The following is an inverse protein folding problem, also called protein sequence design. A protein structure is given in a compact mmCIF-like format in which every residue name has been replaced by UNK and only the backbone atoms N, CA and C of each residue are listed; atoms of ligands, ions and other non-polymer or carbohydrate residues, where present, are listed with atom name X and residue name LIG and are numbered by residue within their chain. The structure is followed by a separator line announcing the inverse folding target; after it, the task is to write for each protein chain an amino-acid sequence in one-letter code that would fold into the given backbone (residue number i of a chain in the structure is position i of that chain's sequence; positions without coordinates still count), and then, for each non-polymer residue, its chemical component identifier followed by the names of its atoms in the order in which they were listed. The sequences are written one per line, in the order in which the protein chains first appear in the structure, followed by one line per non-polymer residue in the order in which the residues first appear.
data_IF_766369073872
#
_entry.id   IF_766369073872
#
_cell.length_a   1.000
_cell.length_b   1.000
_cell.length_c   1.000
_cell.angle_alpha   90.00
_cell.angle_beta   90.00
_cell.angle_gamma   90.00
#
_symmetry.space_group_name_H-M   'P 1'
#
loop_
_entity.id
_entity.type
_entity.pdbx_description
1 polymer ?
#
# COMPACT_ATOMS: atom_id res chain seq x y z
N UNK A 1 -32.71 92.37 54.86
CA UNK A 1 -32.84 90.89 55.49
C UNK A 1 -33.76 90.87 57.13
N UNK A 2 -35.12 91.75 56.84
CA UNK A 2 -35.97 91.87 57.88
C UNK A 2 -36.74 90.69 57.72
N UNK A 3 -37.57 89.83 58.42
CA UNK A 3 -38.45 89.03 58.54
C UNK A 3 -39.49 90.24 58.08
N UNK A 4 -40.74 90.15 57.64
CA UNK A 4 -41.88 90.67 56.72
C UNK A 4 -42.36 91.27 58.36
N UNK A 5 -43.10 92.27 58.87
CA UNK A 5 -43.37 92.25 59.99
C UNK A 5 -44.35 91.26 60.63
N UNK A 6 -44.59 90.63 60.56
CA UNK A 6 -45.49 89.47 60.93
C UNK A 6 -44.91 88.10 60.75
N UNK A 7 -43.90 87.53 60.63
CA UNK A 7 -43.42 86.16 60.27
C UNK A 7 -42.55 85.81 61.65
N UNK A 8 -43.21 84.78 62.26
CA UNK A 8 -42.27 83.82 63.61
C UNK A 8 -40.83 83.82 63.58
N UNK A 9 -39.85 84.39 64.68
CA UNK A 9 -38.85 83.71 64.37
C UNK A 9 -38.82 82.46 64.25
N UNK A 10 -37.42 82.23 63.14
CA UNK A 10 -37.44 80.79 62.93
C UNK A 10 -36.47 79.93 64.11
N UNK A 11 -37.31 79.31 64.89
CA UNK A 11 -36.62 78.22 65.63
C UNK A 11 -35.54 77.07 65.58
N UNK A 12 -35.76 76.81 64.16
CA UNK A 12 -34.86 75.77 63.74
C UNK A 12 -34.54 76.26 62.42
N UNK A 13 -33.64 75.68 61.89
CA UNK A 13 -32.58 75.62 60.70
C UNK A 13 -33.38 75.69 59.49
N UNK A 14 -33.91 76.94 58.85
CA UNK A 14 -35.01 77.30 57.86
C UNK A 14 -33.96 77.35 56.54
N UNK A 15 -34.51 76.60 55.71
CA UNK A 15 -33.96 76.85 54.33
C UNK A 15 -34.33 77.78 53.20
N UNK A 16 -34.76 78.77 52.81
CA UNK A 16 -35.34 79.86 52.07
C UNK A 16 -34.73 79.74 50.39
N UNK A 17 -35.20 79.10 49.47
CA UNK A 17 -34.56 79.26 48.42
C UNK A 17 -35.32 80.02 47.10
N UNK A 18 -34.95 81.12 46.78
CA UNK A 18 -35.59 82.51 46.28
C UNK A 18 -35.13 82.77 45.23
N UNK A 19 -34.84 82.26 43.82
CA UNK A 19 -34.91 82.56 42.41
C UNK A 19 -33.21 81.51 42.90
N UNK A 20 -32.08 82.82 42.55
CA UNK A 20 -30.58 82.16 42.40
C UNK A 20 -30.00 82.74 44.06
N UNK A 21 -30.75 83.00 44.35
CA UNK A 21 -30.47 83.08 46.40
C UNK A 21 -30.61 82.44 47.45
N UNK A 22 -29.90 81.72 48.12
CA UNK A 22 -30.38 80.50 49.46
C UNK A 22 -30.41 81.58 50.55
N UNK A 23 -31.32 81.44 51.36
CA UNK A 23 -31.48 82.67 52.46
C UNK A 23 -31.47 81.06 53.37
N UNK A 24 -30.44 81.07 54.34
CA UNK A 24 -30.43 80.51 55.21
C UNK A 24 -30.37 80.90 56.55
N UNK A 25 -31.39 80.43 57.60
CA UNK A 25 -31.88 81.23 58.94
C UNK A 25 -31.77 80.05 60.15
N UNK A 26 -30.43 80.52 60.80
CA UNK A 26 -30.26 79.73 61.96
C UNK A 26 -30.53 80.80 63.49
N UNK A 27 -31.60 80.43 64.56
CA UNK A 27 -31.81 81.20 65.58
C UNK A 27 -29.92 81.31 66.44
N UNK A 28 -29.78 81.96 67.10
CA UNK A 28 -28.66 82.09 67.71
C UNK A 28 -29.24 82.42 69.52
N UNK A 29 -28.35 80.74 70.45
CA UNK A 29 -28.94 80.70 71.17
C UNK A 29 -27.97 80.38 72.23
N UNK A 30 -28.40 81.21 73.93
CA UNK A 30 -27.21 81.68 74.59
C UNK A 30 -26.85 80.29 75.14
N UNK A 31 -25.32 79.86 75.10
CA UNK A 31 -25.39 78.44 75.98
C UNK A 31 -24.73 78.54 76.84
N UNK A 32 -24.02 79.34 77.76
CA UNK A 32 -24.25 80.27 78.80
C UNK A 32 -24.11 81.50 79.15
N UNK A 33 -25.07 82.08 80.51
CA UNK A 33 -24.36 83.34 80.69
C UNK A 33 -23.60 83.46 82.07
N UNK A 34 -22.44 84.02 81.72
CA UNK A 34 -21.85 84.55 83.09
C UNK A 34 -21.93 86.09 83.31
N UNK A 35 -23.21 85.56 85.15
CA UNK A 35 -23.18 86.96 85.38
C UNK A 35 -21.76 87.89 86.15
N UNK A 36 -21.75 88.66 85.59
CA UNK A 36 -20.71 89.72 86.36
C UNK A 36 -21.50 90.86 86.76
N UNK A 37 -21.61 91.29 88.30
CA UNK A 37 -22.23 91.69 89.19
C UNK A 37 -23.85 92.89 88.84
N UNK A 38 -24.62 92.02 89.57
CA UNK A 38 -25.31 92.31 90.57
C UNK A 38 -27.03 92.05 90.94
N UNK A 39 -27.41 92.13 92.39
CA UNK A 39 -28.21 90.86 92.37
C UNK A 39 -29.74 91.72 92.07
N UNK A 40 -30.23 90.34 91.29
CA UNK A 40 -31.98 89.95 91.83
C UNK A 40 -31.96 89.07 90.95
N UNK A 41 -33.12 88.00 91.71
CA UNK A 41 -33.35 86.52 91.32
C UNK A 41 -34.56 86.34 90.21
N UNK A 42 -33.69 86.52 89.09
CA UNK A 42 -34.83 85.48 88.45
C UNK A 42 -33.36 85.13 87.00
N UNK A 43 -33.76 83.37 87.71
CA UNK A 43 -32.61 82.84 86.69
C UNK A 43 -34.25 82.75 85.33
N UNK A 44 -32.94 83.38 84.36
CA UNK A 44 -33.96 82.90 82.93
C UNK A 44 -32.96 81.81 82.28
N UNK A 45 -34.14 80.91 81.64
CA UNK A 45 -33.88 79.46 81.17
C UNK A 45 -32.62 80.10 80.15
N UNK A 46 -31.71 79.02 80.11
CA UNK A 46 -30.34 78.62 79.08
C UNK A 46 -31.37 78.58 77.67
N UNK A 47 -31.72 79.27 77.29
CA UNK A 47 -32.45 79.08 75.55
C UNK A 47 -32.91 80.33 75.71
N UNK A 48 -32.46 81.45 76.15
CA UNK A 48 -32.65 83.06 75.52
C UNK A 48 -32.34 82.97 73.91
N UNK A 49 -33.45 83.80 73.22
CA UNK A 49 -32.84 83.44 72.24
C UNK A 49 -32.43 84.90 71.35
N UNK A 50 -31.00 85.25 71.53
CA UNK A 50 -30.49 86.39 71.60
C UNK A 50 -30.95 87.26 70.01
N UNK A 51 -31.21 85.95 68.66
CA UNK A 51 -31.13 86.65 67.47
C UNK A 51 -31.13 85.34 66.95
N UNK A 52 -31.00 86.02 65.50
CA UNK A 52 -31.25 85.13 64.04
C UNK A 52 -29.73 85.49 63.47
N UNK A 53 -29.22 84.58 62.58
CA UNK A 53 -28.14 85.04 61.87
C UNK A 53 -29.47 84.79 60.10
N UNK A 54 -28.40 85.54 59.38
CA UNK A 54 -29.60 85.39 57.92
C UNK A 54 -28.31 85.05 57.24
N UNK A 55 -27.67 83.69 56.29
CA UNK A 55 -26.64 83.77 55.62
C UNK A 55 -27.08 83.82 54.29
N UNK A 56 -26.90 84.90 53.15
CA UNK A 56 -27.26 84.64 51.54
C UNK A 56 -26.52 84.24 51.31
N UNK A 57 -26.89 83.02 50.33
CA UNK A 57 -25.75 82.71 49.40
C UNK A 57 -26.35 82.43 48.18
N UNK A 58 -25.03 83.46 47.18
CA UNK A 58 -25.52 83.85 46.18
C UNK A 58 -25.21 82.61 45.09
N UNK A 59 -26.24 81.29 44.45
CA UNK A 59 -26.14 80.34 43.52
C UNK A 59 -25.90 80.31 42.33
N UNK A 60 -25.66 81.00 42.18
CA UNK A 60 -25.56 82.18 40.40
C UNK A 60 -23.44 81.07 40.44
N UNK A 61 -22.62 81.27 40.95
CA UNK A 61 -21.70 80.67 40.84
C UNK A 61 -21.47 79.64 40.93
N UNK A 62 -21.85 79.24 41.98
CA UNK A 62 -22.62 77.50 41.75
C UNK A 62 -23.13 76.71 40.79
N UNK A 63 -24.10 77.41 40.02
CA UNK A 63 -24.65 76.72 39.02
C UNK A 63 -24.09 77.15 37.97
N UNK A 64 -23.14 77.82 37.33
CA UNK A 64 -22.08 78.30 36.37
C UNK A 64 -21.16 77.40 36.43
N UNK A 65 -20.16 76.72 37.78
CA UNK A 65 -19.27 76.06 38.11
C UNK A 65 -20.02 74.50 38.10
N UNK A 66 -21.48 74.19 38.16
CA UNK A 66 -22.04 73.19 38.11
C UNK A 66 -22.17 72.92 36.21
N UNK A 67 -22.14 74.01 35.56
CA UNK A 67 -22.54 73.86 34.13
C UNK A 67 -21.38 73.64 33.40
N UNK A 68 -20.40 73.90 34.07
CA UNK A 68 -18.94 73.90 33.20
C UNK A 68 -17.85 72.38 33.37
N UNK A 69 -18.58 72.02 34.65
CA UNK A 69 -18.23 70.44 34.89
C UNK A 69 -19.11 69.94 34.09
N UNK A 70 -20.35 69.37 33.76
CA UNK A 70 -21.35 68.92 33.29
C UNK A 70 -20.58 68.87 31.63
N UNK A 71 -20.46 70.13 31.29
CA UNK A 71 -19.87 70.59 30.17
C UNK A 71 -18.57 69.98 29.65
N UNK A 72 -17.34 69.46 30.76
CA UNK A 72 -16.42 69.22 30.67
C UNK A 72 -16.50 67.63 30.29
N UNK A 73 -17.56 67.20 31.73
CA UNK A 73 -17.55 65.83 31.64
C UNK A 73 -18.29 65.20 30.28
N UNK A 74 -19.28 66.09 29.46
CA UNK A 74 -20.07 65.57 28.37
C UNK A 74 -19.11 65.46 26.81
N UNK A 75 -17.87 66.69 27.24
CA UNK A 75 -16.91 66.36 26.40
C UNK A 75 -15.83 65.35 25.95
N UNK A 76 -15.22 64.80 27.59
CA UNK A 76 -14.86 63.88 27.58
C UNK A 76 -15.69 62.43 27.31
N UNK A 77 -16.98 62.40 27.29
CA UNK A 77 -18.03 61.48 27.23
C UNK A 77 -17.95 61.08 25.83
N UNK A 78 -18.24 62.34 25.11
CA UNK A 78 -18.05 62.40 23.60
C UNK A 78 -16.71 61.75 23.12
N UNK A 79 -15.84 62.24 23.27
CA UNK A 79 -14.55 62.00 22.65
C UNK A 79 -13.83 60.49 22.99
N UNK A 80 -14.63 59.58 24.39
CA UNK A 80 -14.25 58.45 24.56
C UNK A 80 -14.54 57.86 23.65
N UNK A 81 -16.27 58.09 23.61
CA UNK A 81 -17.44 57.78 22.43
C UNK A 81 -16.65 57.59 21.18
N UNK A 82 -16.21 58.11 20.51
CA UNK A 82 -15.37 58.82 19.40
C UNK A 82 -14.38 58.05 18.93
N UNK A 83 -13.06 57.95 20.03
CA UNK A 83 -12.19 56.88 19.90
C UNK A 83 -12.75 55.34 20.10
N UNK A 84 -13.54 54.96 20.79
CA UNK A 84 -14.19 53.38 20.78
C UNK A 84 -14.89 53.17 19.43
N UNK A 85 -15.67 53.92 18.69
CA UNK A 85 -16.31 54.18 17.12
C UNK A 85 -14.94 53.69 16.12
N UNK A 86 -14.05 54.72 16.28
CA UNK A 86 -12.67 54.48 15.74
C UNK A 86 -12.19 53.29 15.85
N UNK A 87 -11.89 52.68 17.25
CA UNK A 87 -11.15 51.44 17.57
C UNK A 87 -12.11 50.24 17.02
N UNK A 88 -13.32 50.53 17.09
CA UNK A 88 -14.06 49.52 16.47
C UNK A 88 -14.40 49.57 15.31
N UNK A 89 -14.29 50.49 14.37
CA UNK A 89 -14.38 50.55 12.81
C UNK A 89 -12.67 50.38 12.32
N UNK A 90 -11.79 49.75 12.65
CA UNK A 90 -10.46 50.19 12.52
C UNK A 90 -10.42 48.31 12.88
N UNK A 91 -10.36 47.76 14.10
CA UNK A 91 -10.93 46.32 14.15
C UNK A 91 -11.32 45.35 13.52
N UNK A 92 -12.86 45.79 13.01
CA UNK A 92 -13.62 45.36 12.08
C UNK A 92 -12.84 45.38 10.66
N UNK A 93 -12.50 46.63 10.34
CA UNK A 93 -11.87 46.74 8.85
C UNK A 93 -10.77 46.01 8.85
N UNK A 94 -9.58 45.70 9.41
CA UNK A 94 -8.21 45.45 9.92
C UNK A 94 -7.80 43.84 10.25
N UNK A 95 -8.83 43.53 10.63
CA UNK A 95 -8.88 42.30 11.36
C UNK A 95 -9.91 41.50 10.75
N UNK A 96 -11.48 41.89 11.45
CA UNK A 96 -12.82 40.83 11.25
C UNK A 96 -12.94 40.30 9.92
N UNK A 97 -12.96 41.49 8.81
CA UNK A 97 -12.99 41.45 7.97
C UNK A 97 -12.50 40.16 6.88
N UNK A 98 -10.91 40.62 6.93
CA UNK A 98 -9.30 39.58 6.35
C UNK A 98 -9.76 38.19 7.03
N UNK A 99 -9.93 37.91 8.39
CA UNK A 99 -10.46 36.51 8.43
C UNK A 99 -11.35 35.71 8.21
N UNK A 100 -12.72 36.96 8.05
CA UNK A 100 -13.72 35.91 7.46
C UNK A 100 -13.82 35.72 5.78
N UNK A 101 -13.10 36.26 4.97
CA UNK A 101 -12.46 35.92 4.01
C UNK A 101 -11.32 34.93 3.95
N UNK A 102 -10.51 34.72 4.76
CA UNK A 102 -9.77 33.53 5.11
C UNK A 102 -10.43 32.67 5.24
N UNK A 103 -11.50 32.30 6.34
CA UNK A 103 -12.22 30.97 6.35
C UNK A 103 -12.91 30.55 4.95
N UNK A 104 -13.89 31.52 4.69
CA UNK A 104 -14.61 31.07 3.46
C UNK A 104 -13.40 30.54 2.75
N UNK A 105 -12.41 30.94 2.00
CA UNK A 105 -10.95 30.39 0.97
C UNK A 105 -10.55 29.08 1.93
N UNK A 106 -10.23 28.79 2.88
CA UNK A 106 -10.16 27.53 3.52
C UNK A 106 -11.08 26.52 3.54
N UNK A 107 -12.33 26.95 3.22
CA UNK A 107 -13.67 26.20 3.02
C UNK A 107 -13.93 26.00 1.58
N UNK A 108 -13.69 26.91 0.92
CA UNK A 108 -13.67 26.99 -1.03
C UNK A 108 -12.55 26.06 -1.05
N UNK A 109 -11.16 25.64 -0.63
CA UNK A 109 -9.98 24.93 -0.65
C UNK A 109 -10.51 23.45 -0.46
N UNK A 110 -11.28 23.01 0.73
CA UNK A 110 -12.05 22.20 1.05
C UNK A 110 -12.68 21.69 0.35
N UNK A 111 -13.63 22.31 -0.32
CA UNK A 111 -14.72 21.57 -0.78
C UNK A 111 -14.19 21.83 -2.61
N UNK A 112 -12.42 21.43 -2.78
CA UNK A 112 -12.00 21.12 -3.93
C UNK A 112 -11.47 22.26 -4.94
N UNK A 113 -11.95 23.65 -4.55
CA UNK A 113 -12.12 24.74 -5.52
C UNK A 113 -10.55 25.49 -5.02
N UNK A 114 -9.33 24.87 -5.61
CA UNK A 114 -8.07 25.09 -5.38
C UNK A 114 -7.12 26.14 -5.73
N UNK A 115 -7.99 26.92 -7.02
CA UNK A 115 -7.72 28.44 -7.61
C UNK A 115 -8.17 29.57 -6.85
N UNK A 116 -9.08 29.16 -5.53
CA UNK A 116 -9.41 30.29 -4.47
C UNK A 116 -8.20 31.25 -3.74
N UNK A 117 -7.85 32.26 -3.91
CA UNK A 117 -7.05 32.70 -3.18
C UNK A 117 -7.22 33.78 -2.27
N UNK A 118 -6.53 33.87 -0.90
CA UNK A 118 -6.53 34.82 0.04
C UNK A 118 -5.76 36.15 -1.09
N UNK A 119 -7.28 37.17 -0.89
CA UNK A 119 -6.58 38.39 -2.01
C UNK A 119 -6.76 39.52 -0.47
N UNK A 120 -5.96 40.66 -0.16
CA UNK A 120 -6.00 41.58 0.73
C UNK A 120 -4.84 42.12 0.57
N UNK A 121 -4.31 43.48 1.48
CA UNK A 121 -3.29 43.43 2.45
C UNK A 121 -3.73 43.46 3.70
N UNK A 122 -2.48 42.51 4.37
CA UNK A 122 -2.72 41.82 5.87
C UNK A 122 -1.66 42.34 6.45
N UNK A 123 -1.58 43.14 7.62
CA UNK A 123 -0.72 44.05 8.78
C UNK A 123 -0.41 42.43 9.56
N UNK A 124 1.14 42.35 9.56
CA UNK A 124 1.97 41.51 10.60
C UNK A 124 1.67 40.19 10.14
N UNK A 125 0.73 39.06 11.52
CA UNK A 125 0.96 37.74 11.41
C UNK A 125 0.14 37.25 10.50
N UNK A 126 -1.29 38.38 10.31
CA UNK A 126 -2.36 37.95 9.23
C UNK A 126 -1.61 37.59 7.85
N UNK A 127 -0.50 38.36 7.15
CA UNK A 127 -0.03 38.29 6.16
C UNK A 127 0.82 36.84 5.93
N UNK A 128 1.44 36.73 7.02
CA UNK A 128 2.03 35.28 7.39
C UNK A 128 1.01 34.09 6.79
N UNK A 129 -0.39 34.33 7.46
CA UNK A 129 -0.62 33.22 7.32
C UNK A 129 -1.86 33.21 5.86
N UNK A 130 -2.14 34.36 5.17
CA UNK A 130 -2.32 34.47 4.35
C UNK A 130 -1.52 33.48 2.62
N UNK A 131 -0.19 34.11 3.21
CA UNK A 131 0.99 33.46 2.53
C UNK A 131 1.10 32.00 2.65
N UNK A 132 0.70 31.30 3.82
CA UNK A 132 0.16 29.83 4.37
C UNK A 132 -1.08 29.54 3.38
N UNK A 133 -2.09 30.22 3.75
CA UNK A 133 -3.08 29.57 3.18
C UNK A 133 -2.78 29.45 1.73
N UNK A 134 -2.32 30.59 0.87
CA UNK A 134 -2.12 30.33 -0.59
C UNK A 134 -0.88 29.23 -0.45
N UNK A 135 -0.14 28.99 -0.30
CA UNK A 135 1.20 28.19 -0.26
C UNK A 135 0.35 26.30 -0.49
N UNK A 136 -0.49 26.56 0.75
CA UNK A 136 -0.77 25.46 0.65
C UNK A 136 -2.01 24.91 0.10
N UNK A 137 -3.08 25.75 -0.63
CA UNK A 137 -3.64 25.64 -2.12
C UNK A 137 -3.05 25.08 -2.95
N UNK A 138 -1.70 26.07 -3.10
CA UNK A 138 -0.60 25.62 -4.70
C UNK A 138 -0.51 24.01 -4.33
N UNK A 139 0.42 23.93 -3.78
CA UNK A 139 0.50 22.71 -2.86
C UNK A 139 -0.08 21.38 -3.10
N UNK A 140 -1.87 21.26 -2.65
CA UNK A 140 -2.95 20.79 -2.64
C UNK A 140 -3.00 20.83 -4.81
N UNK A 141 -3.05 21.53 -5.10
CA UNK A 141 -3.48 21.45 -6.81
C UNK A 141 -2.08 20.71 -7.46
N UNK A 142 -1.41 20.86 -7.08
CA UNK A 142 0.13 20.13 -7.51
C UNK A 142 0.46 19.10 -7.02
N UNK A 143 0.05 18.61 -5.99
CA UNK A 143 -0.28 16.97 -5.53
C UNK A 143 -1.59 16.32 -6.28
N UNK A 144 -2.57 16.63 -6.22
CA UNK A 144 -3.71 16.15 -7.08
C UNK A 144 -3.10 16.15 -8.47
N UNK A 145 -2.82 17.14 -9.15
CA UNK A 145 -2.10 17.14 -10.39
C UNK A 145 -1.14 16.03 -10.55
N UNK A 146 -0.23 15.89 -9.97
CA UNK A 146 1.16 14.76 -10.02
C UNK A 146 0.33 13.11 -9.62
N UNK A 147 -0.23 13.30 -8.92
CA UNK A 147 -1.28 12.07 -8.46
C UNK A 147 -2.25 11.78 -9.75
N UNK A 148 -2.96 12.60 -10.73
CA UNK A 148 -3.79 12.15 -12.01
C UNK A 148 -2.22 11.87 -12.77
N UNK A 149 -1.55 12.69 -13.16
CA UNK A 149 -0.32 12.50 -14.17
C UNK A 149 0.42 10.50 -13.47
N UNK A 150 0.62 10.29 -12.48
CA UNK A 150 0.76 9.33 -12.00
C UNK A 150 -0.05 7.78 -12.66
N UNK A 151 -1.50 8.53 -11.92
CA UNK A 151 -2.42 7.46 -12.27
C UNK A 151 -2.61 6.97 -14.06
N UNK A 152 -2.79 7.78 -14.75
CA UNK A 152 -2.58 7.96 -16.42
C UNK A 152 -1.49 7.16 -16.73
N UNK A 153 -0.48 7.72 -16.26
CA UNK A 153 0.88 6.94 -16.61
C UNK A 153 1.34 4.86 -16.31
N UNK A 154 0.33 4.71 -15.19
CA UNK A 154 0.17 3.57 -14.82
C UNK A 154 -0.76 3.09 -15.08
N UNK A 155 -1.84 3.33 -15.40
CA UNK A 155 -2.74 2.55 -16.28
C UNK A 155 -2.14 2.70 -18.09
N UNK A 156 -1.44 3.41 -18.53
CA UNK A 156 -1.14 3.40 -20.22
C UNK A 156 0.17 2.33 -19.74
N UNK A 157 0.66 1.77 -18.77
CA UNK A 157 1.76 0.87 -18.48
C UNK A 157 0.95 -0.82 -18.70
N UNK A 158 0.08 -0.72 -17.52
CA UNK A 158 -0.77 -1.70 -17.07
C UNK A 158 -1.62 -2.21 -18.79
N UNK A 159 -1.74 -1.64 -19.49
CA UNK A 159 -2.46 -1.52 -20.39
C UNK A 159 -1.58 -2.17 -21.73
N UNK A 160 -0.23 -1.87 -21.79
CA UNK A 160 0.66 -2.17 -22.88
C UNK A 160 1.05 -3.57 -22.12
N UNK A 161 1.35 -3.37 -20.67
CA UNK A 161 1.59 -5.29 -20.27
C UNK A 161 0.48 -6.03 -20.33
N UNK A 162 -0.25 -6.01 -20.23
CA UNK A 162 -1.71 -6.41 -20.57
C UNK A 162 -1.74 -7.00 -22.26
N UNK A 163 -1.52 -6.29 -23.04
CA UNK A 163 -1.46 -6.04 -24.43
C UNK A 163 -0.13 -6.87 -24.60
N UNK A 164 1.09 -7.08 -23.91
CA UNK A 164 2.20 -8.08 -24.31
C UNK A 164 1.77 -9.03 -23.76
N UNK A 165 1.26 -9.15 -22.72
CA UNK A 165 0.77 -10.77 -21.91
C UNK A 165 -0.11 -11.61 -23.27
N UNK A 166 -1.05 -10.79 -23.71
CA UNK A 166 -1.97 -11.14 -24.79
C UNK A 166 -1.07 -11.84 -25.88
N UNK A 167 -0.18 -11.13 -26.56
CA UNK A 167 0.35 -11.33 -27.59
C UNK A 167 1.53 -12.56 -27.35
N UNK A 168 2.17 -12.62 -26.33
CA UNK A 168 2.85 -13.52 -25.86
C UNK A 168 1.70 -14.71 -25.73
N UNK A 169 0.85 -14.87 -24.91
CA UNK A 169 0.25 -15.78 -25.03
C UNK A 169 -0.18 -16.97 -26.11
N UNK A 170 -0.68 -15.97 -27.03
CA UNK A 170 -0.90 -16.10 -28.45
C UNK A 170 -0.22 -16.85 -29.06
N UNK A 171 1.03 -16.11 -29.01
CA UNK A 171 2.04 -17.05 -29.68
C UNK A 171 2.44 -18.09 -28.79
N UNK A 172 2.64 -18.73 -27.64
CA UNK A 172 2.85 -19.50 -27.10
C UNK A 172 2.17 -21.01 -27.48
N UNK A 173 0.53 -20.50 -28.00
CA UNK A 173 -0.39 -21.19 -28.21
C UNK A 173 -0.11 -21.87 -29.57
N UNK A 174 0.58 -21.02 -30.20
CA UNK A 174 0.40 -21.07 -31.88
C UNK A 174 1.58 -21.88 -31.82
N UNK A 175 2.63 -22.19 -30.78
CA UNK A 175 3.73 -22.86 -30.53
C UNK A 175 3.40 -24.34 -30.15
N UNK A 176 2.56 -23.96 -29.40
CA UNK A 176 2.37 -25.30 -28.63
C UNK A 176 1.54 -26.26 -29.68
N UNK A 177 0.61 -25.77 -30.31
CA UNK A 177 -0.39 -26.77 -31.05
C UNK A 177 0.90 -27.24 -32.56
N UNK A 178 1.74 -26.42 -32.74
CA UNK A 178 2.99 -26.64 -34.01
C UNK A 178 3.64 -27.95 -33.19
N UNK A 179 3.71 -27.80 -32.26
CA UNK A 179 4.86 -28.55 -31.20
C UNK A 179 4.19 -30.08 -31.52
N UNK A 180 3.01 -29.94 -30.94
CA UNK A 180 1.81 -30.73 -31.06
C UNK A 180 1.72 -31.87 -32.76
N UNK A 181 1.66 -31.08 -33.58
CA UNK A 181 1.41 -31.72 -34.65
C UNK A 181 2.57 -32.40 -35.32
N UNK A 182 4.24 -31.30 -35.06
CA UNK A 182 5.36 -32.08 -35.03
C UNK A 182 5.72 -33.52 -34.60
N UNK A 183 5.04 -33.15 -33.43
CA UNK A 183 5.21 -34.69 -32.51
C UNK A 183 4.02 -35.84 -32.73
N UNK A 184 3.27 -35.65 -32.69
CA UNK A 184 2.13 -36.78 -33.59
C UNK A 184 2.89 -37.30 -34.94
N UNK A 185 2.93 -36.63 -35.56
CA UNK A 185 4.06 -37.15 -37.49
C UNK A 185 5.19 -37.71 -36.90
N UNK A 186 5.82 -37.43 -36.00
CA UNK A 186 7.05 -38.21 -35.64
C UNK A 186 6.62 -39.39 -34.69
N UNK A 187 5.95 -39.33 -34.24
CA UNK A 187 4.93 -41.03 -34.07
C UNK A 187 4.46 -41.89 -34.67
N UNK A 188 3.38 -40.96 -35.61
CA UNK A 188 3.00 -41.75 -36.61
C UNK A 188 4.22 -42.55 -37.60
N UNK A 189 5.48 -41.68 -38.08
CA UNK A 189 6.41 -42.12 -38.61
C UNK A 189 6.82 -43.39 -37.77
N UNK A 190 7.38 -43.04 -36.77
CA UNK A 190 7.72 -44.26 -36.16
C UNK A 190 7.10 -45.68 -35.67
N UNK A 191 5.83 -45.21 -35.68
CA UNK A 191 4.63 -46.47 -35.72
C UNK A 191 4.83 -47.11 -36.95
N UNK A 192 4.78 -46.64 -38.08
CA UNK A 192 4.79 -47.02 -39.82
C UNK A 192 6.18 -48.11 -39.74
N UNK A 193 7.10 -47.11 -39.21
CA UNK A 193 8.79 -47.74 -39.00
C UNK A 193 8.69 -49.19 -38.91
N UNK A 194 7.82 -49.24 -37.31
CA UNK A 194 8.17 -50.28 -36.54
C UNK A 194 6.96 -51.52 -36.80
N UNK A 195 5.88 -51.36 -37.60
CA UNK A 195 5.30 -52.24 -38.07
C UNK A 195 5.33 -52.39 -39.44
N UNK A 196 6.47 -51.46 -40.35
CA UNK A 196 7.44 -52.27 -41.16
C UNK A 196 8.12 -53.12 -41.27
N UNK A 197 9.13 -52.95 -39.99
CA UNK A 197 9.80 -53.94 -39.85
C UNK A 197 9.50 -55.35 -39.57
N UNK A 198 8.67 -55.41 -38.75
CA UNK A 198 7.74 -56.33 -37.85
C UNK A 198 7.23 -57.51 -39.06
N UNK A 199 7.06 -56.36 -40.03
CA UNK A 199 6.09 -57.47 -41.24
C UNK A 199 7.54 -58.31 -41.89
N UNK A 200 8.48 -57.09 -41.96
CA UNK A 200 9.61 -57.91 -42.99
C UNK A 200 10.50 -58.96 -42.43
N UNK A 201 10.72 -58.90 -41.06
CA UNK A 201 11.24 -59.92 -40.22
C UNK A 201 10.62 -61.10 -40.38
N UNK A 202 8.87 -60.93 -40.24
CA UNK A 202 8.01 -62.26 -40.80
C UNK A 202 8.29 -62.90 -41.96
N UNK A 203 8.22 -62.11 -42.76
CA UNK A 203 7.97 -62.51 -44.00
C UNK A 203 9.49 -62.53 -44.52
N UNK A 204 10.56 -62.13 -44.16
CA UNK A 204 12.21 -62.91 -44.33
C UNK A 204 12.66 -64.09 -43.44
N UNK A 205 11.79 -64.61 -42.36
CA UNK A 205 12.16 -65.41 -41.40
C UNK A 205 11.63 -67.09 -41.99
N UNK A 206 10.21 -66.52 -42.37
CA UNK A 206 9.52 -67.90 -43.34
C UNK A 206 10.76 -68.61 -44.25
N UNK A 207 11.19 -67.87 -44.95
CA UNK A 207 12.30 -68.65 -46.24
C UNK A 207 13.22 -69.06 -45.58
N UNK A 208 14.09 -68.09 -44.73
CA UNK A 208 15.37 -67.93 -43.88
C UNK A 208 15.54 -69.06 -43.82
N UNK A 209 14.04 -70.06 -42.23
CA UNK A 209 13.45 -71.39 -41.84
C UNK A 209 13.88 -72.32 -43.29
N UNK A 210 13.03 -72.42 -43.99
CA UNK A 210 13.19 -73.23 -45.36
C UNK A 210 14.71 -73.23 -45.54
N UNK A 211 15.59 -72.17 -46.15
CA UNK A 211 16.73 -72.59 -46.08
C UNK A 211 17.71 -73.45 -45.34
N UNK A 212 17.30 -73.06 -44.07
CA UNK A 212 17.80 -73.91 -43.07
C UNK A 212 17.78 -75.43 -42.82
N UNK A 213 16.25 -75.56 -43.11
CA UNK A 213 16.16 -76.81 -42.91
C UNK A 213 16.39 -77.64 -44.06
N UNK A 214 16.15 -77.34 -45.00
CA UNK A 214 16.65 -77.83 -46.35
C UNK A 214 17.99 -78.14 -46.13
N UNK A 215 19.13 -77.03 -45.79
CA UNK A 215 20.32 -77.22 -45.73
C UNK A 215 20.78 -77.99 -44.53
N UNK A 216 20.13 -78.36 -44.12
CA UNK A 216 20.28 -79.63 -42.63
C UNK A 216 19.45 -81.05 -42.98
N UNK A 217 18.58 -81.16 -43.76
CA UNK A 217 18.18 -82.30 -44.23
C UNK A 217 19.33 -82.71 -45.16
N UNK A 218 19.92 -81.65 -46.04
CA UNK A 218 20.72 -82.35 -47.14
C UNK A 218 22.08 -82.43 -45.99
N UNK A 219 22.50 -82.41 -45.28
CA UNK A 219 23.63 -82.25 -44.39
C UNK A 219 23.77 -83.72 -43.86
N UNK A 220 22.26 -84.60 -43.72
CA UNK A 220 22.11 -85.58 -43.33
C UNK A 220 22.48 -86.85 -44.20
N UNK A 221 22.46 -86.46 -45.82
CA UNK A 221 23.27 -86.97 -47.11
C UNK A 221 24.07 -87.84 -47.04
N UNK A 222 24.48 -88.48 -47.47
CA UNK A 222 25.93 -89.09 -48.48
C UNK A 222 26.57 -87.77 -49.20
N UNK A 223 28.04 -86.97 -48.50
CA UNK A 223 28.11 -85.75 -49.10
C UNK A 223 29.36 -86.08 -49.18
N UNK A 224 30.05 -85.14 -50.25
CA UNK A 224 31.68 -84.72 -50.75
C UNK A 224 31.77 -84.10 -49.26
N UNK A 225 33.57 -84.20 -49.09
CA UNK A 225 33.84 -83.54 -47.92
C UNK A 225 33.73 -81.78 -48.55
N UNK A 226 33.42 -81.04 -49.56
CA UNK A 226 34.03 -80.01 -50.30
C UNK A 226 32.21 -79.71 -49.91
N UNK A 227 31.15 -80.36 -50.30
CA UNK A 227 29.53 -80.33 -50.34
C UNK A 227 29.76 -79.75 -48.69
N UNK A 228 29.95 -80.64 -47.82
CA UNK A 228 29.71 -80.67 -46.57
C UNK A 228 30.23 -78.92 -46.01
N UNK A 229 31.55 -78.76 -46.49
CA UNK A 229 31.98 -77.13 -45.98
C UNK A 229 31.40 -76.09 -46.46
N UNK A 230 30.94 -76.49 -47.75
CA UNK A 230 29.87 -75.31 -48.33
C UNK A 230 28.25 -75.50 -47.80
N UNK A 231 27.72 -76.04 -47.28
CA UNK A 231 26.49 -76.50 -46.26
C UNK A 231 26.83 -76.08 -45.33
N UNK A 232 27.21 -76.37 -44.41
CA UNK A 232 28.04 -75.65 -43.17
C UNK A 232 28.33 -74.40 -43.12
N UNK A 233 29.19 -73.50 -44.26
CA UNK A 233 28.96 -72.16 -43.89
C UNK A 233 28.02 -71.51 -44.62
N UNK A 234 27.24 -71.95 -45.46
CA UNK A 234 25.23 -71.61 -45.66
C UNK A 234 24.68 -71.57 -44.86
N UNK A 235 24.78 -72.70 -43.61
CA UNK A 235 23.92 -73.07 -42.18
C UNK A 235 24.69 -71.49 -41.20
N UNK A 236 25.64 -71.82 -41.03
CA UNK A 236 26.24 -70.54 -40.59
C UNK A 236 25.44 -69.41 -41.07
N UNK A 237 25.99 -68.51 -42.16
CA UNK A 237 25.34 -67.19 -42.40
C UNK A 237 23.89 -67.25 -42.55
N UNK A 238 23.47 -68.20 -42.80
CA UNK A 238 21.87 -68.02 -42.52
C UNK A 238 21.29 -67.61 -40.87
N UNK A 239 22.09 -68.40 -40.31
CA UNK A 239 22.18 -68.07 -38.74
C UNK A 239 22.35 -67.04 -38.55
N UNK A 240 23.74 -66.18 -38.77
CA UNK A 240 24.07 -65.41 -38.43
C UNK A 240 23.14 -63.85 -39.10
N UNK A 241 22.25 -64.30 -40.28
CA UNK A 241 21.25 -63.35 -40.64
C UNK A 241 20.26 -63.13 -39.85
N UNK A 242 19.98 -63.81 -39.90
CA UNK A 242 18.00 -64.55 -38.72
C UNK A 242 18.58 -63.66 -37.22
N UNK A 243 20.13 -63.99 -36.67
CA UNK A 243 20.32 -63.00 -35.68
C UNK A 243 20.18 -61.59 -35.60
N UNK A 244 20.86 -60.98 -36.93
CA UNK A 244 20.77 -59.95 -37.29
C UNK A 244 19.56 -59.24 -37.56
N UNK A 245 18.55 -60.36 -38.10
CA UNK A 245 17.03 -59.32 -38.14
C UNK A 245 16.39 -59.68 -36.83
N UNK A 246 16.50 -60.72 -35.86
CA UNK A 246 15.82 -60.26 -34.55
C UNK A 246 16.52 -59.26 -33.60
N UNK A 247 17.91 -58.60 -33.95
CA UNK A 247 18.93 -57.42 -33.79
C UNK A 247 17.56 -56.48 -33.57
N UNK A 248 17.60 -55.87 -35.32
CA UNK A 248 17.09 -54.96 -35.39
C UNK A 248 15.54 -54.81 -35.01
N UNK A 249 14.57 -55.95 -35.36
CA UNK A 249 13.74 -56.34 -34.52
C UNK A 249 13.56 -55.44 -33.25
N UNK A 250 14.21 -55.97 -32.55
CA UNK A 250 14.54 -55.73 -30.99
C UNK A 250 15.05 -54.12 -31.07
N UNK A 251 15.45 -53.57 -31.76
CA UNK A 251 15.90 -52.27 -32.10
C UNK A 251 14.46 -51.43 -32.07
N UNK A 252 13.90 -51.78 -32.97
CA UNK A 252 13.08 -51.35 -33.62
C UNK A 252 11.33 -51.29 -32.08
N UNK A 253 11.23 -51.87 -31.87
CA UNK A 253 10.48 -51.95 -30.35
C UNK A 253 11.03 -51.60 -29.54
N UNK A 254 12.30 -51.87 -29.47
CA UNK A 254 12.88 -50.18 -27.99
C UNK A 254 12.58 -49.29 -28.60
N UNK A 255 12.68 -48.41 -29.93
CA UNK A 255 12.39 -46.98 -30.09
C UNK A 255 10.85 -46.94 -30.00
N UNK A 256 10.21 -48.06 -30.37
CA UNK A 256 8.50 -47.78 -30.06
C UNK A 256 8.51 -47.67 -28.75
N UNK A 257 9.11 -47.59 -27.73
CA UNK A 257 9.00 -47.85 -26.16
C UNK A 257 7.56 -49.49 -25.89
N UNK A 258 7.78 -50.35 -27.35
CA UNK A 258 7.02 -51.33 -27.31
C UNK A 258 7.78 -52.90 -26.16
N UNK A 259 9.04 -52.36 -25.78
CA UNK A 259 10.15 -53.49 -25.35
C UNK A 259 9.42 -53.67 -23.81
N UNK A 260 8.88 -54.64 -24.14
CA UNK A 260 8.56 -54.98 -22.06
C UNK A 260 9.33 -55.87 -21.87
N UNK A 261 10.15 -55.38 -20.79
CA UNK A 261 11.17 -56.00 -20.04
C UNK A 261 10.45 -57.42 -19.51
N UNK A 262 10.84 -58.82 -19.72
CA UNK A 262 10.47 -59.47 -19.26
C UNK A 262 11.11 -59.64 -17.56
N UNK A 263 10.53 -59.53 -16.60
CA UNK A 263 10.76 -59.89 -15.24
C UNK A 263 11.05 -60.78 -14.29
N UNK A 264 11.46 -61.57 -14.46
CA UNK A 264 11.40 -63.50 -13.86
C UNK A 264 12.49 -63.34 -12.87
N UNK A 265 12.35 -63.87 -11.89
CA UNK A 265 13.45 -64.34 -11.04
C UNK A 265 14.24 -65.45 -11.73
N UNK A 266 15.90 -65.10 -11.93
CA UNK A 266 16.84 -65.84 -12.65
C UNK A 266 17.96 -65.49 -11.57
N UNK A 267 18.60 -67.06 -11.53
CA UNK A 267 20.25 -67.05 -10.74
C UNK A 267 20.96 -66.19 -11.33
N UNK A 268 21.68 -65.38 -10.55
CA UNK A 268 22.66 -64.31 -11.57
C UNK A 268 23.86 -65.16 -11.66
N UNK A 269 24.35 -65.51 -10.42
CA UNK A 269 25.63 -66.28 -10.43
C UNK A 269 25.49 -67.58 -11.50
N UNK A 270 24.63 -68.00 -11.82
CA UNK A 270 24.65 -69.46 -12.91
C UNK A 270 24.80 -68.68 -14.19
N UNK A 271 23.91 -67.41 -14.79
CA UNK A 271 24.05 -66.96 -15.72
C UNK A 271 25.32 -66.12 -15.92
N UNK A 272 26.22 -65.52 -15.20
CA UNK A 272 27.43 -64.67 -14.90
C UNK A 272 28.00 -66.16 -15.77
N UNK A 273 28.23 -67.25 -14.64
CA UNK A 273 29.30 -68.18 -15.01
C UNK A 273 29.21 -68.71 -16.59
N UNK A 274 28.14 -68.68 -17.02
CA UNK A 274 27.66 -69.54 -18.62
C UNK A 274 27.65 -67.74 -19.70
N UNK A 275 27.95 -66.76 -19.06
CA UNK A 275 28.95 -65.66 -20.29
C UNK A 275 30.17 -65.90 -20.12
N UNK A 276 30.89 -66.21 -18.78
CA UNK A 276 32.11 -66.08 -19.11
C UNK A 276 32.73 -67.10 -19.66
N UNK A 277 31.88 -68.58 -19.34
CA UNK A 277 32.38 -69.65 -20.37
C UNK A 277 32.26 -68.94 -21.75
N UNK A 278 31.13 -68.27 -21.79
CA UNK A 278 31.49 -68.01 -23.57
C UNK A 278 32.36 -66.89 -23.63
N UNK A 279 32.84 -66.07 -23.03
CA UNK A 279 33.42 -64.82 -23.50
C UNK A 279 35.42 -65.93 -22.74
N UNK A 280 35.54 -66.76 -22.52
CA UNK A 280 36.53 -67.32 -21.78
C UNK A 280 37.32 -67.66 -23.64
N UNK A 281 36.43 -67.90 -24.28
CA UNK A 281 37.13 -68.26 -25.40
C UNK A 281 38.02 -67.27 -26.24
N UNK A 282 37.26 -66.31 -26.59
CA UNK A 282 37.55 -65.27 -27.54
C UNK A 282 38.78 -64.40 -26.11
N UNK A 283 38.55 -64.09 -24.91
CA UNK A 283 39.31 -63.50 -23.73
C UNK A 283 40.95 -64.56 -24.75
N UNK A 284 40.90 -65.25 -24.47
CA UNK A 284 42.41 -66.47 -24.31
C UNK A 284 42.26 -66.14 -25.96
N UNK A 285 42.13 -66.54 -26.93
CA UNK A 285 42.65 -65.50 -28.30
C UNK A 285 43.52 -64.37 -28.71
N UNK A 286 42.94 -63.48 -27.29
CA UNK A 286 43.34 -61.94 -27.17
C UNK A 286 44.23 -62.07 -26.55
N UNK A 287 44.83 -62.76 -25.56
CA UNK A 287 45.51 -63.09 -24.46
C UNK A 287 45.41 -62.52 -23.14
N UNK A 288 44.06 -62.12 -23.01
CA UNK A 288 43.15 -61.19 -21.88
C UNK A 288 43.07 -62.16 -20.64
N UNK A 289 43.50 -62.04 -19.85
CA UNK A 289 42.73 -62.19 -18.47
C UNK A 289 41.38 -61.98 -18.21
N UNK A 290 40.79 -62.81 -17.91
CA UNK A 290 39.09 -62.46 -17.61
C UNK A 290 38.73 -63.15 -16.37
N UNK A 291 38.62 -62.48 -14.87
CA UNK A 291 38.49 -62.55 -13.75
C UNK A 291 36.93 -62.04 -13.16
N UNK A 292 36.44 -62.85 -13.11
CA UNK A 292 35.16 -62.38 -12.41
C UNK A 292 34.97 -62.72 -11.02
N UNK A 293 34.64 -61.46 -10.28
CA UNK A 293 34.27 -61.26 -8.87
C UNK A 293 33.04 -60.44 -8.42
N UNK A 294 32.38 -61.21 -8.20
CA UNK A 294 30.86 -61.07 -7.60
C UNK A 294 30.59 -61.26 -6.07
N UNK A 295 30.87 -60.06 -5.32
CA UNK A 295 30.30 -59.86 -3.55
C UNK A 295 29.51 -60.75 -3.12
N UNK A 296 29.77 -61.14 -1.74
CA UNK A 296 29.21 -62.03 -0.96
C UNK A 296 27.54 -61.14 -0.68
N UNK A 297 27.40 -59.24 -0.44
CA UNK A 297 26.16 -59.25 -0.55
C UNK A 297 25.12 -58.73 -1.78
N UNK A 298 25.58 -60.05 -3.01
CA UNK A 298 24.80 -59.87 -3.76
C UNK A 298 23.61 -61.01 -4.16
N UNK A 299 22.48 -60.83 -4.01
CA UNK A 299 21.43 -61.88 -3.99
C UNK A 299 21.69 -62.94 -5.61
N UNK A 300 21.42 -63.87 -4.75
CA UNK A 300 21.67 -65.09 -5.81
C UNK A 300 20.71 -65.39 -6.80
N UNK A 301 19.39 -64.99 -6.73
CA UNK A 301 18.66 -64.59 -7.59
C UNK A 301 17.77 -63.05 -7.60
N UNK A 302 17.85 -63.10 -8.70
CA UNK A 302 17.64 -61.19 -9.14
C UNK A 302 16.41 -61.28 -10.14
N UNK A 303 15.65 -60.50 -9.86
CA UNK A 303 14.03 -60.33 -10.73
C UNK A 303 14.19 -58.91 -12.28
N UNK A 304 14.58 -59.67 -13.24
CA UNK A 304 15.00 -59.00 -14.73
C UNK A 304 14.98 -60.01 -15.81
N UNK A 305 15.45 -59.61 -16.96
CA UNK A 305 15.61 -60.19 -18.60
C UNK A 305 16.98 -60.78 -18.04
N UNK A 306 17.02 -62.12 -18.20
CA UNK A 306 18.07 -63.09 -18.05
C UNK A 306 18.79 -63.10 -19.69
N UNK A 307 18.04 -62.57 -20.83
CA UNK A 307 18.69 -62.85 -21.81
C UNK A 307 19.30 -61.34 -22.52
N UNK A 308 18.74 -60.79 -21.88
CA UNK A 308 19.24 -58.83 -22.14
C UNK A 308 20.64 -59.09 -21.46
N UNK A 309 20.72 -59.65 -20.21
CA UNK A 309 21.51 -59.30 -19.28
C UNK A 309 22.65 -60.10 -20.31
N UNK A 310 22.81 -61.05 -20.72
CA UNK A 310 23.76 -61.82 -21.80
C UNK A 310 24.27 -60.62 -23.01
N UNK A 311 23.14 -60.56 -23.85
CA UNK A 311 23.28 -59.65 -24.83
C UNK A 311 24.12 -57.98 -24.63
N UNK A 312 23.81 -57.70 -23.65
CA UNK A 312 24.84 -56.67 -22.97
C UNK A 312 26.19 -56.16 -23.32
N UNK A 313 26.41 -57.47 -23.21
CA UNK A 313 28.66 -57.70 -23.21
C UNK A 313 28.73 -57.57 -24.34
N UNK A 314 27.75 -57.88 -25.47
CA UNK A 314 28.28 -58.07 -27.00
C UNK A 314 28.46 -56.54 -27.89
N UNK A 315 28.03 -55.75 -26.98
CA UNK A 315 28.64 -54.10 -27.60
C UNK A 315 29.44 -53.64 -27.20
#
# INVERSE_FOLDING_TARGET
MQLGSNVPFPRQLTVTRDGDIMILRTPIISESYSPDESPSSDAKNSQNMLGYIALELDLKSVRLQQYKEIFISSVMMLFCIGIALIFGWRLMRDVTGPIRNMVNTVDRIRRGQLDSRVEGFMLGELDMLKNGINSMAICHRFKIRSLAAYHEEMQHNIDQATSDLRETLEQMEIQNVELDLAKKRAQEAARIKSEFLANMSHELRTPLNGVIGFTRLTLKTELTPTQRDHLNTIERSANNLLAIINDVLDFSKLEAGKLILESIPFPLRSTLDEVVTLLAHSSHDKGLELTLNIKSDVPDNVIGDPLRFLTANHH
#
